data_IF_522203781231
#
_entry.id   IF_522203781231
#
_cell.length_a   1.000
_cell.length_b   1.000
_cell.length_c   1.000
_cell.angle_alpha   90.00
_cell.angle_beta   90.00
_cell.angle_gamma   90.00
#
_symmetry.space_group_name_H-M   'P 1'
#
loop_
_entity.id
_entity.type
_entity.pdbx_description
1 polymer ?
#
# COMPACT_ATOMS: atom_id res chain seq x y z
N UNK A 1 -15.93 -4.29 -8.86
CA UNK A 1 -16.26 -2.77 -8.09
C UNK A 1 -15.05 -1.28 -8.59
N UNK A 2 -15.32 -0.30 -8.49
CA UNK A 2 -13.92 0.42 -8.84
C UNK A 2 -13.75 0.64 -7.06
N UNK A 3 -13.12 0.53 -6.43
CA UNK A 3 -12.13 1.50 -4.99
C UNK A 3 -11.89 2.74 -5.00
N UNK A 4 -12.82 3.55 -5.37
CA UNK A 4 -11.96 4.97 -5.25
C UNK A 4 -11.83 5.60 -3.88
N UNK A 5 -10.34 5.67 -3.59
CA UNK A 5 -9.65 6.38 -2.62
C UNK A 5 -10.34 7.65 -2.57
N UNK A 6 -10.97 8.43 -1.64
CA UNK A 6 -11.15 9.73 -1.46
C UNK A 6 -9.72 9.97 -0.27
N UNK A 7 -9.30 11.18 -0.54
CA UNK A 7 -8.23 12.06 -0.21
C UNK A 7 -8.19 13.19 0.25
N UNK A 8 -9.02 13.74 1.27
CA UNK A 8 -8.95 14.68 2.15
C UNK A 8 -7.99 14.94 3.32
N UNK A 9 -8.17 16.05 3.48
CA UNK A 9 -7.60 16.74 5.09
C UNK A 9 -8.23 16.74 6.30
N UNK A 10 -9.82 16.79 6.18
CA UNK A 10 -10.61 16.29 7.08
C UNK A 10 -10.70 15.14 7.73
N UNK A 11 -10.54 14.28 6.92
CA UNK A 11 -10.75 12.83 7.29
C UNK A 11 -9.59 12.27 8.19
N UNK A 12 -10.09 11.50 9.77
CA UNK A 12 -9.32 11.11 10.27
C UNK A 12 -9.03 9.56 9.87
N UNK A 13 -8.45 9.72 8.76
CA UNK A 13 -7.62 8.24 8.35
C UNK A 13 -6.29 8.34 8.60
N UNK A 14 -5.42 7.04 8.56
CA UNK A 14 -3.95 6.90 8.57
C UNK A 14 -4.08 6.69 7.22
N UNK A 15 -3.05 7.21 6.25
CA UNK A 15 -2.32 7.09 5.26
C UNK A 15 -1.55 6.13 5.12
N UNK A 16 -0.83 5.29 4.54
CA UNK A 16 0.34 4.31 4.37
C UNK A 16 0.66 4.34 2.96
N UNK A 17 1.72 4.82 2.58
CA UNK A 17 2.70 5.10 1.47
C UNK A 17 4.07 4.13 1.54
N UNK A 18 3.96 3.08 0.79
CA UNK A 18 4.83 2.48 0.82
C UNK A 18 5.85 1.94 -0.46
N UNK A 19 6.84 2.59 -1.14
CA UNK A 19 7.07 3.01 -1.63
C UNK A 19 8.49 1.46 -2.07
N UNK A 20 8.47 0.82 -3.19
CA UNK A 20 9.41 -0.74 -3.59
C UNK A 20 10.35 0.14 -4.50
N UNK A 21 11.07 0.10 -4.16
CA UNK A 21 12.56 -0.16 -5.65
C UNK A 21 12.46 -1.17 -6.03
N UNK A 22 12.11 -1.89 -7.41
CA UNK A 22 11.97 -2.89 -8.24
C UNK A 22 12.85 -2.81 -9.83
N UNK A 23 13.84 -4.14 -10.34
CA UNK A 23 13.99 -3.79 -11.14
C UNK A 23 13.20 -4.24 -12.13
N UNK A 24 13.29 -3.38 -13.42
CA UNK A 24 11.77 -3.35 -14.57
C UNK A 24 10.96 -4.13 -15.02
N UNK A 25 11.99 -5.21 -14.93
CA UNK A 25 11.69 -6.72 -15.85
C UNK A 25 10.96 -7.10 -14.60
N UNK A 26 10.73 -7.27 -13.45
CA UNK A 26 10.23 -7.38 -12.53
C UNK A 26 8.93 -6.59 -11.81
N UNK A 27 8.70 -5.31 -12.34
CA UNK A 27 7.68 -4.56 -11.43
C UNK A 27 6.44 -5.38 -11.57
N UNK A 28 6.12 -6.01 -12.93
CA UNK A 28 4.47 -6.43 -12.69
C UNK A 28 4.53 -7.37 -11.77
N UNK A 29 5.90 -8.51 -11.53
CA UNK A 29 6.27 -9.75 -11.00
C UNK A 29 5.73 -9.04 -9.49
N UNK A 30 6.50 -8.30 -9.11
CA UNK A 30 5.99 -7.60 -7.71
C UNK A 30 4.61 -6.91 -7.58
N UNK A 31 3.79 -6.17 -8.57
CA UNK A 31 2.50 -5.52 -8.15
C UNK A 31 1.73 -6.58 -8.19
N UNK A 32 1.78 -7.60 -8.76
CA UNK A 32 0.61 -8.96 -9.05
C UNK A 32 0.64 -9.60 -7.51
N UNK A 33 2.09 -9.94 -7.02
CA UNK A 33 2.67 -9.96 -5.43
C UNK A 33 1.54 -9.62 -4.58
N UNK A 34 1.73 -8.10 -4.72
CA UNK A 34 1.18 -7.37 -3.70
C UNK A 34 -0.25 -7.31 -4.03
N UNK A 35 -0.87 -7.35 -4.80
CA UNK A 35 -2.17 -6.77 -5.12
C UNK A 35 -2.71 -8.54 -4.69
N UNK A 36 -2.50 -9.66 -5.10
CA UNK A 36 -3.03 -10.74 -4.48
C UNK A 36 -3.11 -11.07 -2.89
N UNK A 37 -1.38 -10.54 -2.23
CA UNK A 37 -1.31 -10.83 -0.85
C UNK A 37 -2.54 -9.55 -0.13
N UNK A 38 -3.12 -8.41 -0.72
CA UNK A 38 -4.09 -7.51 -0.54
C UNK A 38 -5.61 -8.29 -0.41
N UNK A 39 -6.19 -8.71 -1.71
CA UNK A 39 -6.50 -9.49 -2.28
C UNK A 39 -7.01 -10.62 -0.57
N UNK A 40 -6.39 -11.55 -0.57
CA UNK A 40 -6.44 -12.69 0.26
C UNK A 40 -6.51 -12.45 1.69
N UNK A 41 -5.72 -11.41 2.53
CA UNK A 41 -5.53 -10.75 3.65
C UNK A 41 -5.26 -9.28 4.38
N UNK A 42 -4.93 -8.37 2.85
CA UNK A 42 -4.75 -7.24 4.09
C UNK A 42 -6.23 -6.60 4.22
N UNK A 43 -6.77 -6.67 2.91
CA UNK A 43 -8.30 -6.20 2.62
C UNK A 43 -9.37 -6.84 4.11
N UNK A 44 -9.16 -8.20 4.27
CA UNK A 44 -9.76 -8.67 5.53
C UNK A 44 -9.40 -8.30 7.08
N UNK A 45 -8.16 -7.47 7.14
CA UNK A 45 -7.82 -7.13 8.17
C UNK A 45 -9.03 -5.74 8.95
N UNK A 46 -9.24 -6.08 10.08
CA UNK A 46 -10.17 -4.71 11.05
C UNK A 46 -9.26 -3.15 10.70
N UNK A 47 -10.02 -2.08 10.21
CA UNK A 47 -9.34 -0.96 9.98
C UNK A 47 -9.04 -0.62 8.46
N UNK A 48 -9.17 -1.97 7.73
CA UNK A 48 -8.33 -1.30 6.01
C UNK A 48 -9.55 -0.93 5.18
N UNK A 49 -9.51 0.68 5.03
CA UNK A 49 -10.42 1.07 4.18
C UNK A 49 -10.31 1.01 2.36
N UNK A 50 -8.80 1.02 2.10
CA UNK A 50 -8.56 0.69 0.82
C UNK A 50 -6.91 0.72 0.68
N UNK A 51 -6.52 0.01 -0.56
CA UNK A 51 -5.24 0.03 -0.53
C UNK A 51 -4.89 0.03 -2.76
N UNK A 52 -3.98 1.27 -3.18
CA UNK A 52 -4.00 1.10 -4.57
C UNK A 52 -2.68 1.13 -4.98
N UNK A 53 -2.39 0.43 -5.49
CA UNK A 53 -1.12 0.03 -6.35
C UNK A 53 -0.65 1.00 -7.64
N UNK A 54 0.56 1.58 -7.85
CA UNK A 54 0.93 2.56 -9.09
C UNK A 54 2.26 1.82 -9.39
N UNK A 55 2.59 1.44 -10.41
CA UNK A 55 3.55 1.20 -11.15
C UNK A 55 4.01 2.52 -11.58
N UNK A 56 5.51 2.94 -11.55
CA UNK A 56 5.79 3.82 -12.13
C UNK A 56 6.34 3.58 -13.86
N UNK A 57 6.32 4.46 -14.28
CA UNK A 57 6.41 4.45 -15.84
C UNK A 57 7.85 3.81 -16.71
N UNK A 58 8.69 4.29 -15.45
CA UNK A 58 10.39 3.72 -16.19
C UNK A 58 10.22 2.38 -15.34
N UNK A 59 9.61 1.68 -14.77
CA UNK A 59 9.14 0.12 -14.65
C UNK A 59 10.14 0.38 -13.21
N UNK A 60 10.58 0.75 -12.56
CA UNK A 60 11.66 1.04 -11.43
C UNK A 60 10.88 1.41 -9.86
N UNK A 61 9.50 1.36 -9.95
CA UNK A 61 9.07 1.82 -8.81
C UNK A 61 7.84 0.81 -8.57
N UNK A 62 7.23 0.45 -8.00
CA UNK A 62 5.70 0.06 -7.23
C UNK A 62 5.53 1.15 -6.01
N UNK A 63 4.57 1.58 -5.67
CA UNK A 63 3.51 2.27 -5.14
C UNK A 63 2.29 1.74 -4.19
N UNK A 64 2.44 1.39 -3.15
CA UNK A 64 1.02 1.36 -2.39
C UNK A 64 0.79 2.21 -1.81
N UNK A 65 -0.20 2.84 -2.43
CA UNK A 65 -0.99 4.17 -1.36
C UNK A 65 -2.62 3.15 -0.76
N UNK A 66 -2.41 3.27 0.76
CA UNK A 66 -3.48 2.56 1.27
C UNK A 66 -3.93 3.35 2.81
N UNK A 67 -4.94 3.44 2.96
CA UNK A 67 -5.74 3.95 3.93
C UNK A 67 -6.33 3.23 4.93
N UNK A 68 -6.03 3.66 6.46
CA UNK A 68 -6.57 2.63 7.56
C UNK A 68 -7.31 3.47 8.19
N UNK A 69 -8.27 2.84 9.04
CA UNK A 69 -9.47 3.66 10.44
C UNK A 69 -8.02 4.34 11.40
N UNK A 70 -6.43 3.77 11.48
CA UNK A 70 -6.11 4.44 12.26
C UNK A 70 -4.48 3.83 12.18
N UNK A 71 -3.44 4.06 13.19
CA UNK A 71 -2.35 3.56 13.16
C UNK A 71 -2.22 2.92 13.98
N UNK A 72 -2.36 2.03 14.69
CA UNK A 72 -2.80 0.91 15.69
C UNK A 72 -3.49 -0.23 14.34
N UNK A 73 -4.24 -0.39 13.66
CA UNK A 73 -4.57 -1.25 12.69
C UNK A 73 -3.96 -1.43 11.98
N UNK A 74 -2.79 -0.59 11.58
CA UNK A 74 -2.12 -0.37 10.37
C UNK A 74 -0.76 -1.74 11.14
N UNK A 75 -0.53 -1.33 12.28
CA UNK A 75 0.94 -2.12 13.33
C UNK A 75 -0.14 -3.66 13.50
N UNK A 76 -1.28 -3.36 13.68
CA UNK A 76 -1.87 -4.82 14.16
C UNK A 76 -1.19 -5.99 12.56
N UNK A 77 -1.79 -5.23 11.36
CA UNK A 77 -1.39 -6.19 10.28
C UNK A 77 0.06 -6.36 10.28
N UNK A 78 0.96 -5.67 11.16
CA UNK A 78 2.46 -6.16 11.04
C UNK A 78 2.74 -7.26 11.85
N UNK A 79 1.89 -7.33 12.67
CA UNK A 79 1.90 -8.66 13.54
C UNK A 79 1.31 -9.77 13.25
N UNK A 80 0.57 -9.63 11.74
CA UNK A 80 -0.21 -10.98 11.55
C UNK A 80 1.37 -11.91 10.63
N UNK A 81 0.78 -13.23 10.87
CA UNK A 81 2.00 -14.34 10.40
C UNK A 81 1.67 -14.40 8.62
N UNK A 82 0.41 -14.33 8.17
CA UNK A 82 0.43 -14.28 6.91
C UNK A 82 0.78 -13.28 6.22
N UNK A 83 0.35 -12.12 6.39
CA UNK A 83 0.97 -10.47 6.18
C UNK A 83 2.30 -10.88 6.12
N UNK A 84 3.18 -11.15 6.95
CA UNK A 84 4.41 -11.15 7.14
C UNK A 84 5.14 -12.12 5.94
N UNK A 85 4.39 -12.99 5.95
CA UNK A 85 5.48 -14.17 5.09
C UNK A 85 5.24 -13.26 3.57
N UNK A 86 4.12 -12.66 3.07
CA UNK A 86 3.69 -11.82 1.69
C UNK A 86 5.04 -10.82 1.62
N UNK A 87 4.92 -10.15 2.74
CA UNK A 87 6.43 -8.81 3.23
C UNK A 87 7.74 -9.70 2.60
N UNK A 88 8.19 -10.64 3.40
CA UNK A 88 9.30 -11.40 2.98
C UNK A 88 9.33 -11.81 1.36
N UNK A 89 8.09 -12.28 1.22
CA UNK A 89 8.11 -12.30 -0.39
C UNK A 89 8.48 -10.93 -1.45
N UNK A 90 7.75 -10.32 -1.27
CA UNK A 90 7.95 -8.82 -1.60
C UNK A 90 9.61 -8.85 -1.42
N UNK A 91 9.58 -8.85 -0.52
CA UNK A 91 11.55 -8.33 -0.14
C UNK A 91 12.54 -9.33 -0.99
N UNK A 92 12.44 -10.32 -1.45
CA UNK A 92 12.63 -10.92 -2.47
C UNK A 92 13.05 -10.59 -4.26
N UNK A 93 11.36 -9.82 -3.87
CA UNK A 93 11.83 -9.36 -5.84
C UNK A 93 11.76 -7.44 -5.21
N UNK A 94 11.41 -6.90 -4.75
CA UNK A 94 12.08 -5.31 -4.14
C UNK A 94 13.09 -5.25 -3.73
N UNK A 95 14.27 -4.54 -4.33
CA UNK A 95 15.45 -4.12 -3.42
C UNK A 95 15.58 -3.37 -2.84
N UNK A 96 14.80 -2.20 -2.27
CA UNK A 96 14.63 -1.71 -1.19
C UNK A 96 12.87 -1.12 -1.55
N UNK A 97 12.66 -1.28 0.03
CA UNK A 97 10.91 -1.01 0.82
C UNK A 97 11.24 0.07 1.84
N UNK A 98 10.28 0.69 1.82
CA UNK A 98 10.33 2.07 2.10
C UNK A 98 8.85 1.92 3.11
N UNK A 99 8.18 1.53 3.95
CA UNK A 99 6.77 2.08 4.52
C UNK A 99 6.78 3.26 5.02
N UNK A 100 5.86 4.19 4.89
CA UNK A 100 5.98 5.13 5.62
C UNK A 100 4.35 5.72 6.28
N UNK A 101 3.99 6.19 7.45
CA UNK A 101 2.71 6.60 7.56
C UNK A 101 2.40 8.23 7.67
N UNK A 102 1.38 8.69 7.27
CA UNK A 102 1.24 9.99 6.51
C UNK A 102 -0.13 10.25 7.05
N UNK A 103 -0.25 12.12 7.00
CA UNK A 103 -1.50 12.49 6.81
C UNK A 103 -1.36 13.87 5.85
N UNK A 104 -2.82 13.77 5.39
CA UNK A 104 -3.04 14.52 4.03
C UNK A 104 -3.29 15.84 5.06
N UNK A 105 -2.05 16.75 4.70
CA UNK A 105 -1.71 18.05 4.80
C UNK A 105 -3.01 19.02 4.30
N UNK A 106 -2.83 19.09 3.06
CA UNK A 106 -3.98 19.52 1.77
C UNK A 106 -4.19 18.85 0.71
N UNK A 107 -5.06 19.15 0.31
CA UNK A 107 -5.84 18.81 -1.19
C UNK A 107 -6.26 20.29 -1.88
N UNK A 108 -6.08 19.86 -3.02
CA UNK A 108 -5.81 21.51 -4.57
C UNK A 108 -7.05 20.31 -5.42
N UNK A 109 -7.99 21.01 -5.79
CA UNK A 109 -9.10 20.21 -7.08
C UNK A 109 -8.91 21.49 -7.99
N UNK A 110 -9.64 21.28 -9.23
CA UNK A 110 -10.21 22.10 -10.52
C UNK A 110 -11.32 22.51 -9.13
N UNK A 111 -11.36 24.02 -9.73
CA UNK A 111 -12.94 25.03 -9.24
C UNK A 111 -14.02 23.93 -9.54
#
# INVERSE_FOLDING_TARGET
>A
MTVTASIDSSRPVTTLINVFTVAPERQQELAALLAHATETIMKHQPGFICANFHVSQDGSRVVNYAQWESEEHYRALLANPEARSHMRRAATIATDIQPRLFTVQSSHGTP
#
